data_IF_759750717682
#
_entry.id   IF_759750717682
#
_cell.length_a   1.000
_cell.length_b   1.000
_cell.length_c   1.000
_cell.angle_alpha   90.00
_cell.angle_beta   90.00
_cell.angle_gamma   90.00
#
_symmetry.space_group_name_H-M   'P 1'
#
loop_
_entity.id
_entity.type
_entity.pdbx_description
1 polymer ?
#
# COMPACT_ATOMS: atom_id res chain seq x y z
N UNK A 1 6.67 15.50 23.27
CA UNK A 1 5.81 14.42 21.78
C UNK A 1 7.27 13.67 21.18
N UNK A 2 6.73 12.34 21.20
CA UNK A 2 8.11 11.51 20.32
C UNK A 2 7.89 11.84 19.18
N UNK A 3 9.45 11.87 18.57
CA UNK A 3 10.07 11.96 16.86
C UNK A 3 8.62 11.08 15.87
N UNK A 4 8.99 9.70 16.89
CA UNK A 4 8.07 8.34 16.06
C UNK A 4 6.78 8.57 15.72
N UNK A 5 5.62 9.88 16.45
CA UNK A 5 4.70 10.02 15.95
C UNK A 5 4.59 11.28 14.90
N UNK A 6 5.34 11.92 14.26
CA UNK A 6 5.50 12.56 13.26
C UNK A 6 5.20 11.55 11.95
N UNK A 7 6.02 10.85 11.78
CA UNK A 7 6.44 9.79 10.58
C UNK A 7 4.93 9.11 10.32
N UNK A 8 4.71 8.76 11.61
CA UNK A 8 3.07 8.01 11.72
C UNK A 8 2.07 8.61 11.39
N UNK A 9 2.38 10.19 12.12
CA UNK A 9 0.43 10.84 11.16
C UNK A 9 1.06 11.39 9.65
N UNK A 10 2.21 11.83 9.12
CA UNK A 10 2.12 11.75 8.16
C UNK A 10 1.71 10.68 7.31
N UNK A 11 2.14 9.51 7.58
CA UNK A 11 1.60 8.43 6.93
C UNK A 11 0.09 8.20 6.84
N UNK A 12 -0.62 8.53 7.93
CA UNK A 12 -1.78 8.44 8.30
C UNK A 12 -2.43 9.18 7.51
N UNK A 13 -2.06 10.78 7.30
CA UNK A 13 -2.88 11.62 6.52
C UNK A 13 -2.71 11.53 5.05
N UNK A 14 -1.94 11.27 4.38
CA UNK A 14 -1.42 10.73 3.04
C UNK A 14 -2.12 9.38 2.92
N UNK A 15 -2.57 8.22 3.63
CA UNK A 15 -3.26 7.00 3.46
C UNK A 15 -4.55 7.85 3.05
N UNK A 16 -5.46 8.20 4.12
CA UNK A 16 -6.60 9.32 4.10
C UNK A 16 -6.95 10.11 3.06
N UNK A 17 -5.62 10.73 2.19
CA UNK A 17 -5.90 11.44 1.10
C UNK A 17 -6.27 10.66 -0.12
N UNK A 18 -5.20 9.43 -0.39
CA UNK A 18 -5.64 8.45 -0.76
C UNK A 18 -6.81 7.86 -1.34
N UNK A 19 -7.18 7.15 -0.07
CA UNK A 19 -8.35 6.61 -0.03
C UNK A 19 -9.42 7.74 0.09
N UNK A 20 -9.52 8.84 0.05
CA UNK A 20 -10.66 10.09 -0.54
C UNK A 20 -10.28 10.08 -1.84
N UNK A 21 -9.27 9.45 -2.45
CA UNK A 21 -9.36 10.07 -4.14
C UNK A 21 -9.76 8.41 -4.67
N UNK A 22 -10.19 7.43 -4.10
CA UNK A 22 -10.41 6.12 -4.54
C UNK A 22 -11.92 6.14 -4.42
N UNK A 23 -12.97 4.99 -6.09
CA UNK A 23 -14.25 4.50 -5.88
C UNK A 23 -14.25 3.40 -4.90
N UNK A 24 -15.61 3.72 -4.40
CA UNK A 24 -16.18 2.53 -2.87
C UNK A 24 -15.54 1.59 -3.45
N UNK A 25 -15.71 0.54 -4.61
CA UNK A 25 -15.01 -0.37 -5.30
C UNK A 25 -13.36 -0.92 -5.16
N UNK A 26 -13.17 0.73 -5.25
CA UNK A 26 -11.66 0.56 -5.22
C UNK A 26 -11.16 0.67 -3.52
N UNK A 27 -11.67 1.39 -2.97
CA UNK A 27 -11.94 1.43 -1.82
C UNK A 27 -11.88 -0.06 -0.76
N UNK A 28 -12.83 -0.76 -1.07
CA UNK A 28 -13.12 -1.90 -0.66
C UNK A 28 -12.15 -3.00 -0.68
N UNK A 29 -11.19 -3.01 -2.05
CA UNK A 29 -9.83 -4.06 -1.96
C UNK A 29 -9.07 -3.31 -1.40
N UNK A 30 -8.64 -1.38 -1.24
CA UNK A 30 -7.68 -0.89 -0.27
C UNK A 30 -7.66 -0.58 0.52
N UNK A 31 -8.59 -1.69 1.49
CA UNK A 31 -8.85 -1.09 2.80
C UNK A 31 -8.85 -2.78 3.44
N UNK A 32 -7.88 -3.27 4.29
CA UNK A 32 -7.97 -4.18 5.21
C UNK A 32 -8.20 -3.70 6.81
N UNK A 33 -9.00 -4.58 7.38
CA UNK A 33 -9.24 -4.90 9.24
C UNK A 33 -7.43 -4.69 9.63
N UNK A 34 -7.28 -4.27 10.65
CA UNK A 34 -5.94 -4.14 11.11
C UNK A 34 -5.80 -5.62 11.82
N UNK A 35 -4.90 -6.23 10.84
CA UNK A 35 -4.43 -7.97 11.27
C UNK A 35 -3.89 -8.04 12.46
N UNK A 36 -3.92 -8.99 13.13
CA UNK A 36 -2.41 -9.79 14.25
C UNK A 36 -1.39 -9.59 13.13
N UNK A 37 -0.42 -9.86 13.95
CA UNK A 37 0.98 -9.81 13.43
C UNK A 37 1.31 -10.49 12.15
N UNK A 38 1.10 -12.08 12.35
CA UNK A 38 1.57 -12.60 11.18
C UNK A 38 1.01 -12.07 9.51
N UNK A 39 -0.52 -11.56 9.53
CA UNK A 39 -0.61 -11.27 8.20
C UNK A 39 0.15 -9.55 7.70
N UNK A 40 0.45 -8.69 8.61
CA UNK A 40 1.06 -7.63 8.72
C UNK A 40 2.67 -8.24 7.88
N UNK A 41 3.15 -9.08 8.27
CA UNK A 41 4.13 -9.43 8.19
C UNK A 41 4.69 -10.19 6.86
N UNK A 42 3.38 -10.57 6.68
CA UNK A 42 3.46 -11.94 5.36
C UNK A 42 4.27 -11.27 3.95
N UNK A 43 4.84 -12.61 3.90
CA UNK A 43 5.67 -11.96 2.81
C UNK A 43 5.91 -13.75 1.38
N UNK A 44 5.56 -13.03 0.19
CA UNK A 44 5.84 -13.96 -0.30
C UNK A 44 6.42 -13.99 -1.92
N UNK A 45 7.02 -14.56 -2.12
CA UNK A 45 7.46 -15.13 -3.51
C UNK A 45 6.91 -15.46 -4.89
N UNK A 46 5.73 -15.72 -4.55
CA UNK A 46 4.63 -16.26 -5.65
C UNK A 46 3.85 -15.24 -6.22
N UNK A 47 3.35 -14.65 -7.37
CA UNK A 47 2.67 -13.62 -7.93
C UNK A 47 1.17 -14.64 -7.63
N UNK A 48 0.87 -14.14 -6.72
CA UNK A 48 -0.82 -14.56 -6.15
C UNK A 48 -1.60 -13.08 -6.54
N UNK A 49 -2.58 -13.51 -5.69
CA UNK A 49 -3.79 -12.34 -5.98
C UNK A 49 -3.92 -12.03 -3.92
N UNK A 50 -2.68 -11.14 -3.59
CA UNK A 50 -2.69 -10.83 -2.10
C UNK A 50 -3.67 -10.11 -1.60
N UNK A 51 -4.33 -9.57 -2.35
CA UNK A 51 -5.18 -8.28 -1.47
C UNK A 51 -4.71 -7.26 -1.84
N UNK A 52 -5.34 -6.17 -2.08
CA UNK A 52 -5.13 -4.69 -1.93
C UNK A 52 -5.66 -4.34 -3.80
N UNK A 53 -5.45 -2.58 -3.35
CA UNK A 53 -5.67 -2.08 -5.17
C UNK A 53 -4.49 -2.00 -6.10
N UNK A 54 -4.70 -2.98 -6.96
CA UNK A 54 -3.56 -2.48 -7.87
C UNK A 54 -3.15 -1.23 -8.19
N UNK A 55 -1.94 -0.69 -8.86
CA UNK A 55 -1.84 0.74 -9.08
C UNK A 55 -2.28 0.70 -10.90
N UNK A 56 -2.25 -0.29 -11.35
CA UNK A 56 -2.62 0.19 -12.86
C UNK A 56 -4.30 -0.36 -12.97
N UNK A 57 -4.92 -0.46 -11.72
CA UNK A 57 -6.37 0.18 -11.63
C UNK A 57 -6.94 1.89 -10.80
N UNK A 58 -5.84 2.19 -10.69
CA UNK A 58 -5.68 3.46 -10.09
C UNK A 58 -5.37 4.27 -11.55
N UNK A 59 -6.03 5.39 -11.65
CA UNK A 59 -6.28 6.84 -12.34
C UNK A 59 -4.72 7.56 -11.87
N UNK A 60 -4.23 8.03 -13.07
CA UNK A 60 -3.19 8.59 -12.44
C UNK A 60 -3.20 9.90 -11.07
N UNK A 61 -4.08 10.42 -10.99
CA UNK A 61 -4.10 11.37 -9.68
C UNK A 61 -3.84 10.12 -8.47
N UNK A 62 -4.64 8.80 -8.40
CA UNK A 62 -4.84 7.68 -7.08
C UNK A 62 -3.26 7.29 -6.88
N UNK A 63 -2.74 6.97 -8.29
CA UNK A 63 -1.43 6.80 -8.43
C UNK A 63 -0.44 7.54 -8.00
N UNK A 64 -0.44 9.02 -8.47
CA UNK A 64 0.46 9.67 -7.75
C UNK A 64 0.23 9.82 -5.91
N UNK A 65 -0.79 9.89 -5.62
CA UNK A 65 -1.09 10.15 -3.50
C UNK A 65 -0.94 8.66 -3.25
N UNK A 66 -0.60 7.55 -4.17
CA UNK A 66 -0.32 5.98 -3.53
C UNK A 66 1.15 6.01 -3.39
N UNK A 67 1.43 6.41 -4.60
CA UNK A 67 3.29 6.93 -4.14
C UNK A 67 3.90 8.04 -3.47
N UNK A 68 2.89 8.74 -3.30
CA UNK A 68 3.25 10.01 -2.03
C UNK A 68 3.12 9.07 -0.91
N UNK A 69 1.95 8.40 -0.52
CA UNK A 69 1.68 7.33 0.40
C UNK A 69 3.22 6.67 1.07
N UNK A 70 3.86 5.78 -0.49
CA UNK A 70 4.47 5.08 -0.01
C UNK A 70 6.05 5.77 0.71
N UNK A 71 5.99 7.03 -0.18
CA UNK A 71 7.12 7.71 0.57
C UNK A 71 7.40 8.60 1.50
N UNK A 72 5.84 8.27 2.53
CA UNK A 72 6.07 8.97 3.78
C UNK A 72 6.92 8.02 4.58
N UNK A 73 6.60 6.63 4.29
CA UNK A 73 7.45 5.46 5.27
C UNK A 73 8.50 5.23 4.57
N UNK A 74 9.46 5.80 3.79
CA UNK A 74 10.56 5.54 3.20
C UNK A 74 11.71 6.64 3.28
N UNK A 75 13.05 6.32 3.66
CA UNK A 75 13.62 7.52 3.13
C UNK A 75 13.86 7.69 1.92
N UNK A 76 14.55 8.77 1.58
CA UNK A 76 14.79 9.10 0.20
C UNK A 76 15.71 7.94 -0.69
N UNK A 77 16.56 7.90 0.06
CA UNK A 77 17.40 6.41 -0.69
C UNK A 77 16.15 5.73 -0.88
N UNK A 78 15.52 5.05 0.41
CA UNK A 78 14.57 3.99 -0.10
C UNK A 78 13.95 4.20 -0.94
N UNK A 79 13.08 5.48 -1.02
CA UNK A 79 11.95 5.34 -2.39
C UNK A 79 12.53 5.47 -3.81
N UNK A 80 14.26 6.06 -4.18
CA UNK A 80 14.46 6.09 -5.05
C UNK A 80 14.50 4.65 -5.60
N UNK A 81 15.27 3.92 -4.50
CA UNK A 81 15.29 1.90 -4.94
C UNK A 81 14.28 1.40 -5.22
N UNK A 82 12.97 1.77 -4.81
CA UNK A 82 11.61 1.54 -4.96
C UNK A 82 11.33 1.84 -6.43
N UNK A 83 11.37 3.08 -6.59
CA UNK A 83 11.10 3.72 -7.92
C UNK A 83 12.10 3.04 -8.90
N UNK A 84 13.02 2.66 -8.97
CA UNK A 84 14.34 1.77 -9.62
C UNK A 84 13.82 0.97 -10.07
N UNK A 85 13.41 0.22 -8.68
CA UNK A 85 12.81 -1.24 -9.16
C UNK A 85 11.80 -1.59 -10.13
N UNK A 86 11.13 -0.62 -8.96
CA UNK A 86 9.47 -0.47 -10.06
C UNK A 86 10.03 -0.45 -11.88
N UNK A 87 10.79 0.99 -12.40
CA UNK A 87 11.17 0.91 -13.26
C UNK A 87 11.59 -0.06 -14.06
N UNK A 88 12.58 -0.52 -13.62
CA UNK A 88 13.01 -1.70 -14.28
C UNK A 88 12.43 -2.79 -14.67
N UNK A 89 10.83 -2.83 -14.65
CA UNK A 89 10.30 -4.05 -14.94
C UNK A 89 9.97 -4.24 -16.44
N UNK A 90 9.76 -2.96 -17.16
CA UNK A 90 9.77 -3.38 -18.87
C UNK A 90 11.24 -3.66 -19.62
N UNK A 91 12.40 -3.44 -18.95
CA UNK A 91 13.78 -4.18 -19.28
C UNK A 91 13.62 -5.07 -18.93
N UNK A 92 13.44 -6.10 -17.36
CA UNK A 92 13.35 -7.37 -17.09
C UNK A 92 12.32 -7.98 -18.03
N UNK A 93 11.40 -7.63 -18.03
CA UNK A 93 10.20 -8.13 -19.29
C UNK A 93 10.82 -8.29 -20.75
N UNK A 94 11.85 -6.97 -21.25
CA UNK A 94 12.33 -7.45 -22.64
C UNK A 94 13.19 -8.81 -22.35
N UNK A 95 14.02 -8.64 -21.14
CA UNK A 95 15.04 -9.87 -21.11
C UNK A 95 14.75 -11.10 -21.05
N UNK A 96 13.77 -11.48 -20.09
CA UNK A 96 13.32 -12.52 -20.22
C UNK A 96 12.17 -13.01 -20.74
N UNK A 97 11.73 -12.30 -21.99
CA UNK A 97 10.79 -12.85 -22.65
C UNK A 97 9.41 -13.51 -22.04
N UNK A 98 9.01 -12.75 -21.37
CA UNK A 98 7.63 -13.17 -20.47
C UNK A 98 6.40 -13.06 -21.52
N UNK A 99 5.79 -14.50 -21.38
CA UNK A 99 4.79 -14.22 -21.72
C UNK A 99 3.56 -13.07 -21.29
N UNK A 100 2.65 -12.53 -22.13
CA UNK A 100 1.49 -12.17 -21.82
C UNK A 100 0.89 -13.48 -21.13
N UNK A 101 0.27 -13.43 -19.76
CA UNK A 101 -0.79 -14.36 -19.67
C UNK A 101 -2.06 -13.97 -19.81
N UNK A 102 -3.06 -15.28 -20.04
CA UNK A 102 -4.31 -14.55 -20.80
C UNK A 102 -4.80 -14.57 -19.39
N UNK A 103 -6.15 -13.07 -19.28
CA UNK A 103 -6.30 -12.81 -18.00
C UNK A 103 -5.88 -11.86 -17.31
N UNK A 104 -4.32 -12.28 -17.26
CA UNK A 104 -3.49 -11.50 -15.89
C UNK A 104 -2.60 -10.18 -16.55
N UNK A 105 -2.46 -10.19 -18.01
CA UNK A 105 -1.62 -9.16 -18.84
C UNK A 105 -0.05 -9.62 -18.67
N UNK A 106 0.84 -8.25 -18.75
CA UNK A 106 2.30 -8.35 -18.46
C UNK A 106 2.62 -9.06 -17.61
N UNK A 107 3.25 -10.19 -17.35
CA UNK A 107 3.64 -10.36 -16.04
C UNK A 107 4.80 -9.38 -15.11
N UNK A 108 5.49 -8.53 -16.02
CA UNK A 108 6.53 -7.29 -15.53
C UNK A 108 5.90 -6.32 -16.08
N UNK A 109 5.18 -5.57 -15.16
CA UNK A 109 4.52 -4.35 -15.84
C UNK A 109 4.75 -3.63 -13.85
N UNK A 110 5.04 -2.03 -14.29
CA UNK A 110 5.56 -1.72 -13.24
C UNK A 110 4.43 -0.79 -12.32
N UNK A 111 2.98 -0.79 -12.74
CA UNK A 111 1.75 -0.44 -12.48
C UNK A 111 1.05 -1.98 -11.26
N UNK A 112 1.54 -3.16 -11.49
CA UNK A 112 1.27 -4.23 -10.92
C UNK A 112 2.09 -4.72 -9.05
N UNK A 113 2.26 -3.56 -8.99
CA UNK A 113 2.57 -3.42 -7.52
C UNK A 113 1.12 -2.86 -6.36
N UNK A 114 0.77 -3.24 -5.38
CA UNK A 114 -0.56 -3.39 -5.03
C UNK A 114 -0.24 -2.79 -3.57
N UNK A 115 -1.34 -1.80 -3.08
CA UNK A 115 -1.30 -1.09 -2.07
C UNK A 115 -3.04 -1.67 -0.95
N UNK A 116 -2.14 -1.94 0.05
CA UNK A 116 -3.36 -2.27 1.33
C UNK A 116 -3.10 -1.40 2.28
N UNK A 117 -4.03 -0.64 2.68
CA UNK A 117 -4.27 0.04 4.29
C UNK A 117 -5.07 -0.81 5.27
N UNK A 118 -3.81 -1.32 6.34
CA UNK A 118 -4.80 -1.68 7.31
C UNK A 118 -5.20 -1.06 8.58
N UNK A 119 -6.36 -0.92 9.10
CA UNK A 119 -7.20 -0.53 9.81
C UNK A 119 -7.54 1.18 9.48
N UNK A 120 -7.71 2.37 10.33
CA UNK A 120 -8.72 3.17 10.19
C UNK A 120 -7.51 4.42 10.20
N UNK A 121 -7.00 5.01 8.85
CA UNK A 121 -6.08 5.84 8.93
C UNK A 121 -6.43 7.27 9.27
N UNK A 122 -8.07 7.50 9.74
CA UNK A 122 -9.00 8.96 10.08
C UNK A 122 -7.88 9.66 11.15
N UNK A 123 -7.97 11.03 10.63
CA UNK A 123 -7.43 11.89 11.60
C UNK A 123 -8.08 11.87 13.25
N UNK A 124 -6.99 11.31 14.59
CA UNK A 124 -7.69 11.60 15.32
C UNK A 124 -8.49 13.42 15.35
N UNK A 125 -9.51 13.00 15.22
CA UNK A 125 -10.59 14.59 15.61
C UNK A 125 -10.19 14.45 17.23
N UNK A 126 -9.48 15.07 17.81
CA UNK A 126 -9.89 15.67 19.08
C UNK A 126 -11.21 15.91 19.69
N UNK A 127 -11.94 14.50 20.08
CA UNK A 127 -13.45 15.20 20.98
C UNK A 127 -12.71 15.85 21.78
N UNK A 128 -13.13 16.85 21.99
CA UNK A 128 -13.45 17.70 23.28
C UNK A 128 -14.47 17.00 23.77
N UNK A 129 -14.66 16.36 24.96
CA UNK A 129 -15.68 16.10 26.09
C UNK A 129 -16.14 15.08 26.00
N UNK A 130 -15.75 14.29 26.65
CA UNK A 130 -17.01 13.02 27.74
C UNK A 130 -15.40 11.81 28.45
N UNK A 131 -15.12 12.39 29.59
CA UNK A 131 -14.48 11.32 30.74
C UNK A 131 -15.61 10.08 30.55
N UNK A 132 -14.88 8.97 30.48
CA UNK A 132 -15.48 7.76 30.61
C UNK A 132 -15.90 6.79 29.49
N UNK A 133 -14.58 6.09 29.38
CA UNK A 133 -14.88 4.93 28.75
C UNK A 133 -13.80 4.17 27.89
N UNK A 134 -13.22 3.11 28.06
CA UNK A 134 -11.99 2.28 27.75
C UNK A 134 -11.42 2.66 27.39
N UNK A 135 -9.78 2.18 27.78
CA UNK A 135 -8.50 2.17 28.02
C UNK A 135 -8.19 1.16 27.20
N UNK A 136 -9.12 0.35 26.98
CA UNK A 136 -8.23 -1.37 26.14
C UNK A 136 -7.94 -1.69 25.07
N UNK A 137 -8.65 -0.79 23.58
CA UNK A 137 -8.78 -1.07 22.89
C UNK A 137 -8.49 -0.03 21.70
N UNK A 138 -7.52 1.14 21.56
CA UNK A 138 -7.01 1.88 20.43
C UNK A 138 -5.55 2.43 20.40
N UNK A 139 -4.98 1.85 19.89
CA UNK A 139 -3.81 1.24 19.61
C UNK A 139 -4.07 1.10 17.72
N UNK A 140 -4.74 2.44 17.24
CA UNK A 140 -4.87 2.67 15.73
C UNK A 140 -3.75 2.69 15.32
N UNK A 141 -2.84 1.55 14.59
CA UNK A 141 -1.78 1.86 13.61
C UNK A 141 -2.21 1.66 12.37
N UNK A 142 -2.13 2.45 11.43
CA UNK A 142 -2.42 2.64 10.02
C UNK A 142 -0.85 1.93 9.24
N UNK A 143 -0.90 0.63 8.55
CA UNK A 143 0.20 0.14 8.24
C UNK A 143 -0.16 -0.09 6.69
N UNK A 144 0.89 0.17 5.75
CA UNK A 144 0.52 0.04 4.33
C UNK A 144 1.69 -1.17 3.75
N UNK A 145 1.19 -1.95 2.92
CA UNK A 145 2.03 -3.29 2.42
C UNK A 145 1.77 -2.40 0.95
N UNK A 146 3.15 -2.44 0.23
CA UNK A 146 3.27 -2.71 -1.40
C UNK A 146 4.30 -3.77 -1.46
N UNK A 147 2.89 -4.62 -2.50
CA UNK A 147 3.47 -6.26 -2.58
C UNK A 147 3.73 -6.08 -4.42
N UNK A 148 4.45 -6.49 -4.95
CA UNK A 148 5.04 -7.30 -6.07
C UNK A 148 4.28 -8.60 -6.47
N UNK A 149 3.31 -8.66 -7.52
CA UNK A 149 2.98 -10.19 -8.43
C UNK A 149 4.37 -10.92 -8.99
N UNK A 150 4.81 -11.64 -8.86
CA UNK A 150 5.70 -12.49 -9.02
C UNK A 150 5.50 -13.88 -9.49
N UNK A 151 5.21 -14.35 -11.03
CA UNK A 151 5.09 -16.02 -11.56
C UNK A 151 6.10 -16.22 -11.74
N UNK A 152 6.28 -17.43 -10.84
CA UNK A 152 7.54 -18.44 -10.93
C UNK A 152 6.85 -19.57 -11.69
N UNK A 153 6.97 -20.01 -12.97
CA UNK A 153 6.45 -20.91 -12.95
C UNK A 153 7.74 -22.09 -13.38
N UNK A 154 7.25 -23.06 -12.48
CA UNK A 154 8.01 -24.83 -12.16
C UNK A 154 7.94 -25.48 -13.50
#
# INVERSE_FOLDING_TARGET
MSAASAPAEAMATAAGRWLELLEDSQRQRAVAGFPGEPERSRWFYVPTDHGGLALADCTPPQRQAALRLLATGLSLAGYNLAAAVMGHEPVLARLEDWPVLPGWGPVRDPQRYYVIVFGDPAPRRRRRGRAGEDHRSRRRAAAFRLGRQHLLTA
#
